data_IF_355542031179
#
_entry.id   IF_355542031179
#
_cell.length_a   1.000
_cell.length_b   1.000
_cell.length_c   1.000
_cell.angle_alpha   90.00
_cell.angle_beta   90.00
_cell.angle_gamma   90.00
#
_symmetry.space_group_name_H-M   'P 1'
#
loop_
_entity.id
_entity.type
_entity.pdbx_description
1 polymer ?
#
# COMPACT_ATOMS: atom_id res chain seq x y z
N UNK A 1 6.99 4.54 -6.70
CA UNK A 1 5.28 4.71 -6.36
C UNK A 1 5.11 3.63 -5.08
N UNK A 2 4.65 3.79 -3.40
CA UNK A 2 4.28 3.68 -2.74
C UNK A 2 3.35 2.89 -2.83
N UNK A 3 3.52 0.96 -2.20
CA UNK A 3 2.53 0.34 -2.57
C UNK A 3 0.96 0.41 -1.85
N UNK A 4 1.15 0.95 -0.82
CA UNK A 4 0.24 1.45 0.25
C UNK A 4 -0.89 2.70 -0.48
N UNK A 5 -0.60 3.44 -1.64
CA UNK A 5 -1.01 4.06 -2.02
C UNK A 5 -2.25 3.32 -3.40
N UNK A 6 -1.28 2.39 -4.14
CA UNK A 6 -1.83 1.84 -5.44
C UNK A 6 -2.78 0.98 -4.40
N UNK A 7 -2.99 0.33 -3.28
CA UNK A 7 -3.70 -0.46 -2.52
C UNK A 7 -4.97 0.66 -2.45
N UNK A 8 -5.15 1.78 -2.00
CA UNK A 8 -5.95 2.40 -1.57
C UNK A 8 -6.69 2.85 -2.70
N UNK A 9 -6.22 3.09 -3.49
CA UNK A 9 -7.03 3.78 -4.80
C UNK A 9 -7.06 2.27 -5.56
N UNK A 10 -6.48 1.43 -5.48
CA UNK A 10 -7.29 -0.15 -6.09
C UNK A 10 -8.50 -0.47 -5.66
N UNK A 11 -8.41 0.13 -4.40
CA UNK A 11 -10.09 -0.39 -3.62
C UNK A 11 -11.25 0.91 -3.89
N UNK A 12 -10.75 2.11 -4.17
CA UNK A 12 -11.63 3.10 -4.56
C UNK A 12 -12.16 3.54 -5.93
N UNK A 13 -11.26 3.12 -7.24
CA UNK A 13 -11.76 2.52 -8.56
C UNK A 13 -12.57 1.35 -8.33
N UNK A 14 -12.23 0.60 -8.00
CA UNK A 14 -13.18 -1.02 -7.99
C UNK A 14 -14.64 -0.37 -6.93
N UNK A 15 -14.39 0.54 -6.39
CA UNK A 15 -15.87 1.27 -5.46
C UNK A 15 -16.51 1.41 -6.73
N UNK A 16 -15.93 2.39 -7.08
CA UNK A 16 -16.42 3.29 -8.51
C UNK A 16 -17.28 2.58 -9.56
N UNK A 17 -16.23 1.58 -10.40
CA UNK A 17 -16.24 0.70 -11.17
C UNK A 17 -17.78 -0.10 -11.08
N UNK A 18 -17.33 -0.42 -9.66
CA UNK A 18 -18.76 -1.44 -9.20
C UNK A 18 -20.17 -0.99 -8.86
N UNK A 19 -20.23 0.54 -8.64
CA UNK A 19 -21.03 0.98 -8.18
C UNK A 19 -21.69 2.03 -9.36
N UNK A 20 -21.31 1.33 -10.40
CA UNK A 20 -21.77 2.15 -11.92
C UNK A 20 -23.20 1.09 -11.95
N UNK A 21 -22.66 -0.28 -12.09
CA UNK A 21 -23.31 -1.37 -12.42
C UNK A 21 -24.10 -2.24 -11.13
N UNK A 22 -23.48 -1.18 -9.86
CA UNK A 22 -24.37 -2.53 -8.99
C UNK A 22 -24.81 -1.88 -8.19
N UNK A 23 -25.69 -1.55 -7.18
CA UNK A 23 -26.49 -0.29 -6.28
C UNK A 23 -25.65 -0.60 -4.74
N UNK A 24 -25.49 0.11 -4.07
CA UNK A 24 -24.88 0.81 -2.61
C UNK A 24 -25.44 -0.71 -1.43
N UNK A 25 -27.16 0.11 -1.68
CA UNK A 25 -28.26 -0.73 -1.09
C UNK A 25 -29.74 -0.66 -2.06
N UNK A 26 -29.83 -1.97 -1.64
CA UNK A 26 -31.54 -2.27 -2.14
C UNK A 26 -32.10 -2.81 -1.36
N UNK A 27 -33.24 -2.65 -1.20
CA UNK A 27 -34.54 -2.84 -0.53
C UNK A 27 -35.37 -3.92 -1.74
N UNK A 28 -35.66 -4.86 -1.07
CA UNK A 28 -36.99 -5.39 -2.28
C UNK A 28 -37.81 -5.99 -1.76
N UNK A 29 -39.22 -6.37 -2.41
CA UNK A 29 -40.24 -7.22 -1.74
C UNK A 29 -40.74 -7.44 -3.24
N UNK A 30 -41.89 -8.38 -3.37
CA UNK A 30 -42.27 -9.06 -4.40
C UNK A 30 -43.16 -8.20 -5.29
N UNK A 31 -43.60 -6.59 -5.12
CA UNK A 31 -44.15 -5.86 -5.91
C UNK A 31 -43.28 -4.57 -5.44
N UNK A 32 -42.14 -4.39 -4.85
CA UNK A 32 -41.78 -3.16 -4.45
C UNK A 32 -40.24 -3.25 -4.63
N UNK A 33 -39.43 -2.37 -5.29
CA UNK A 33 -37.36 -2.62 -4.71
C UNK A 33 -37.97 -1.16 -4.81
N UNK A 34 -36.25 -0.79 -4.21
CA UNK A 34 -35.78 0.30 -4.07
C UNK A 34 -34.10 -0.05 -4.59
N UNK A 35 -33.42 0.85 -5.00
CA UNK A 35 -31.70 0.63 -5.29
C UNK A 35 -31.01 1.65 -5.20
N UNK A 36 -30.39 1.99 -4.61
CA UNK A 36 -29.50 3.29 -4.07
C UNK A 36 -28.24 3.22 -5.31
N UNK A 37 -28.14 3.90 -6.64
CA UNK A 37 -27.42 3.63 -7.08
C UNK A 37 -26.72 4.71 -7.56
N UNK A 38 -24.92 4.65 -8.46
CA UNK A 38 -24.46 6.13 -8.35
C UNK A 38 -24.90 7.24 -8.94
N UNK A 39 -26.18 7.07 -9.64
CA UNK A 39 -26.65 8.58 -9.96
C UNK A 39 -28.03 8.92 -9.43
N UNK A 40 -28.67 7.89 -8.49
CA UNK A 40 -29.40 8.30 -7.37
C UNK A 40 -30.51 6.94 -6.94
N UNK A 41 -31.77 7.18 -6.93
CA UNK A 41 -32.71 6.10 -6.49
C UNK A 41 -33.71 5.69 -7.35
N UNK A 42 -33.59 4.64 -8.09
CA UNK A 42 -34.20 3.53 -8.67
C UNK A 42 -35.45 3.17 -7.87
N UNK A 43 -36.48 3.50 -8.05
CA UNK A 43 -38.17 2.89 -7.71
C UNK A 43 -38.51 1.89 -7.96
N UNK A 44 -38.95 0.61 -7.81
CA UNK A 44 -39.71 0.40 -9.02
C UNK A 44 -41.25 -0.19 -8.37
N UNK A 45 -42.40 -0.62 -8.49
CA UNK A 45 -43.13 -0.58 -8.08
C UNK A 45 -44.15 -1.50 -9.37
N UNK A 46 -44.79 -2.93 -8.90
CA UNK A 46 -45.71 -3.81 -10.21
C UNK A 46 -45.34 -3.50 -11.52
N UNK A 47 -43.34 -3.81 -11.40
CA UNK A 47 -43.12 -3.69 -13.22
C UNK A 47 -43.05 -2.43 -13.53
N UNK A 48 -43.66 -0.93 -12.99
CA UNK A 48 -43.09 0.79 -13.01
C UNK A 48 -42.09 1.01 -12.51
N UNK A 49 -41.02 1.58 -13.65
CA UNK A 49 -40.17 1.88 -12.78
C UNK A 49 -39.74 3.77 -12.87
N UNK A 50 -39.63 3.94 -11.28
CA UNK A 50 -39.45 5.60 -11.56
C UNK A 50 -37.64 5.84 -10.96
N UNK A 51 -36.88 6.88 -11.58
CA UNK A 51 -35.94 7.27 -11.12
C UNK A 51 -35.45 8.50 -10.55
N UNK A 52 -34.69 8.75 -9.57
CA UNK A 52 -34.81 10.09 -9.00
C UNK A 52 -33.44 10.56 -8.67
N UNK A 53 -32.89 11.11 -9.25
CA UNK A 53 -31.69 12.34 -9.26
C UNK A 53 -31.42 12.47 -7.94
N UNK A 54 -30.71 12.09 -7.12
CA UNK A 54 -30.03 12.34 -5.93
C UNK A 54 -28.26 12.77 -6.30
N UNK A 55 -28.00 14.43 -6.03
CA UNK A 55 -26.82 15.12 -6.07
C UNK A 55 -26.07 14.13 -5.30
N UNK A 56 -26.23 13.97 -3.96
CA UNK A 56 -25.41 13.20 -3.11
C UNK A 56 -24.72 11.83 -3.28
N UNK A 57 -25.37 11.04 -4.02
CA UNK A 57 -24.50 9.98 -4.80
C UNK A 57 -23.73 10.29 -5.65
N UNK A 58 -23.63 11.81 -6.43
CA UNK A 58 -22.88 11.67 -7.00
C UNK A 58 -21.60 12.00 -6.62
N UNK A 59 -22.30 13.31 -5.07
CA UNK A 59 -21.21 13.84 -4.80
C UNK A 59 -20.06 12.70 -3.63
N UNK A 60 -20.89 12.04 -3.66
CA UNK A 60 -19.97 10.55 -3.01
C UNK A 60 -18.90 10.01 -3.63
N UNK A 61 -19.69 9.44 -5.22
CA UNK A 61 -18.73 9.01 -6.15
C UNK A 61 -17.51 10.05 -6.50
N UNK A 62 -17.43 11.59 -6.75
CA UNK A 62 -17.07 12.93 -7.02
C UNK A 62 -15.61 12.36 -5.88
N UNK A 63 -16.13 12.32 -4.63
CA UNK A 63 -14.75 12.48 -3.49
C UNK A 63 -14.51 11.23 -3.50
N UNK A 64 -14.69 9.71 -3.79
CA UNK A 64 -14.09 8.63 -3.64
C UNK A 64 -13.14 8.91 -4.72
N UNK A 65 -13.28 9.78 -6.10
CA UNK A 65 -12.56 9.57 -7.03
C UNK A 65 -11.29 10.06 -6.82
N UNK A 66 -11.82 11.39 -6.11
CA UNK A 66 -11.02 12.48 -5.97
C UNK A 66 -9.27 12.26 -4.73
N UNK A 67 -10.25 11.23 -3.43
CA UNK A 67 -9.61 10.41 -2.99
C UNK A 67 -8.50 9.39 -3.28
N UNK A 68 -9.06 8.73 -4.48
CA UNK A 68 -8.04 7.61 -5.25
C UNK A 68 -7.15 8.37 -6.06
N UNK A 69 -7.62 9.37 -7.08
CA UNK A 69 -6.78 10.39 -8.23
C UNK A 69 -5.47 10.81 -6.84
N UNK A 70 -6.07 11.52 -6.03
CA UNK A 70 -4.99 12.96 -5.48
C UNK A 70 -3.71 12.41 -5.48
N UNK A 71 -4.02 11.27 -4.45
CA UNK A 71 -2.54 10.53 -4.10
C UNK A 71 -1.32 10.12 -5.62
N UNK A 72 -1.85 9.98 -6.51
CA UNK A 72 -1.65 9.49 -7.88
C UNK A 72 -0.92 10.87 -8.54
N UNK A 73 -1.54 11.82 -8.62
CA UNK A 73 -0.66 12.78 -9.53
C UNK A 73 -0.30 13.93 -8.38
N UNK A 74 -0.25 13.58 -6.79
CA UNK A 74 0.44 14.30 -5.96
C UNK A 74 1.42 13.70 -5.18
N UNK A 75 2.09 13.56 -6.13
CA UNK A 75 3.46 11.94 -5.29
C UNK A 75 4.34 12.51 -4.26
N UNK A 76 4.62 13.87 -4.36
CA UNK A 76 5.76 14.49 -3.88
C UNK A 76 5.42 15.03 -2.54
N UNK A 77 3.89 15.01 -1.94
CA UNK A 77 3.62 15.99 -1.00
C UNK A 77 2.48 15.02 0.17
N UNK A 78 3.29 15.22 1.29
CA UNK A 78 2.27 14.34 2.24
C UNK A 78 0.72 15.04 2.46
N UNK A 79 0.54 15.92 1.84
CA UNK A 79 -0.72 16.96 1.61
C UNK A 79 -1.68 16.06 0.65
N UNK A 80 -1.01 15.59 -0.08
CA UNK A 80 -1.60 14.66 -0.93
C UNK A 80 -2.83 13.24 0.14
N UNK A 81 -1.71 13.04 1.00
CA UNK A 81 -2.29 11.99 1.76
C UNK A 81 -3.29 12.27 2.64
N UNK A 82 -3.08 13.49 3.42
CA UNK A 82 -4.34 14.21 3.78
C UNK A 82 -5.41 14.18 3.33
N UNK A 83 -5.28 15.08 2.35
CA UNK A 83 -6.58 15.23 1.51
C UNK A 83 -7.52 14.25 1.03
N UNK A 84 -6.27 12.66 0.38
CA UNK A 84 -7.32 11.95 -0.14
C UNK A 84 -7.96 10.95 1.38
N UNK A 85 -7.29 11.07 2.26
CA UNK A 85 -8.41 10.77 3.94
C UNK A 85 -8.96 11.78 3.97
N UNK A 86 -9.37 12.78 3.75
CA UNK A 86 -10.57 14.05 4.31
C UNK A 86 -11.43 13.47 2.76
N UNK A 87 -11.45 13.56 1.89
CA UNK A 87 -12.00 12.72 0.55
C UNK A 87 -13.15 11.61 1.09
N UNK A 88 -11.70 10.44 1.35
CA UNK A 88 -12.47 9.18 1.73
C UNK A 88 -13.74 9.35 3.08
N UNK A 89 -13.54 10.34 3.87
CA UNK A 89 -14.48 10.56 5.48
C UNK A 89 -15.56 11.08 4.45
N UNK A 90 -15.74 12.26 3.49
CA UNK A 90 -16.83 12.73 2.67
C UNK A 90 -17.28 11.79 1.98
N UNK A 91 -16.70 10.55 1.80
CA UNK A 91 -17.25 9.98 0.40
C UNK A 91 -18.12 8.73 1.41
N UNK A 92 -17.91 8.76 2.74
CA UNK A 92 -18.76 8.09 3.36
C UNK A 92 -19.67 9.15 4.44
N UNK A 93 -19.73 9.98 4.44
CA UNK A 93 -20.85 10.91 4.89
C UNK A 93 -21.52 11.47 4.00
N UNK A 94 -21.56 11.78 2.70
CA UNK A 94 -22.25 11.71 1.49
C UNK A 94 -23.26 10.56 1.26
N UNK A 95 -23.01 9.04 1.67
CA UNK A 95 -23.18 8.16 1.17
C UNK A 95 -24.61 7.86 2.61
N UNK A 96 -23.86 8.38 3.71
CA UNK A 96 -24.93 7.98 4.66
C UNK A 96 -26.00 9.11 4.75
N UNK A 97 -25.68 9.81 4.25
CA UNK A 97 -26.92 11.20 4.34
C UNK A 97 -27.43 11.02 2.80
N UNK A 98 -27.13 10.41 2.11
CA UNK A 98 -27.90 9.91 1.18
C UNK A 98 -28.59 8.94 1.70
N UNK A 99 -28.40 7.63 2.38
CA UNK A 99 -28.99 6.46 2.93
C UNK A 99 -30.39 7.11 4.17
N UNK A 100 -30.05 8.31 4.83
CA UNK A 100 -30.92 8.85 5.93
C UNK A 100 -32.11 10.01 4.92
N UNK A 101 -31.49 9.92 3.88
CA UNK A 101 -32.41 10.60 3.16
C UNK A 101 -33.72 9.71 2.48
N UNK A 102 -33.01 8.48 1.82
CA UNK A 102 -33.57 7.30 1.52
C UNK A 102 -34.97 6.79 2.57
N UNK A 103 -34.25 6.71 3.92
CA UNK A 103 -35.03 6.47 4.97
C UNK A 103 -35.74 7.15 5.78
N UNK A 104 -35.95 8.71 5.61
CA UNK A 104 -36.87 9.82 6.24
C UNK A 104 -38.15 9.69 4.91
N UNK A 105 -37.46 9.14 3.64
CA UNK A 105 -38.22 10.13 2.36
C UNK A 105 -39.39 9.02 1.91
N UNK A 106 -38.60 8.18 1.90
CA UNK A 106 -38.88 6.89 1.13
C UNK A 106 -39.55 5.57 2.79
N UNK A 107 -39.65 6.02 3.40
CA UNK A 107 -39.70 5.06 4.52
C UNK A 107 -40.87 5.49 5.97
N UNK A 108 -41.66 5.71 6.06
CA UNK A 108 -42.64 6.43 7.29
C UNK A 108 -43.96 5.35 8.12
N UNK A 109 -43.72 5.61 9.14
CA UNK A 109 -43.86 4.66 10.22
C UNK A 109 -44.69 3.15 9.54
N UNK A 110 -43.31 2.40 8.91
CA UNK A 110 -43.75 0.99 8.38
C UNK A 110 -44.25 0.84 7.40
N UNK A 111 -44.41 2.10 6.67
CA UNK A 111 -44.99 1.91 5.19
C UNK A 111 -43.93 2.34 4.45
N UNK A 112 -44.08 2.35 3.00
CA UNK A 112 -43.27 2.40 1.83
C UNK A 112 -43.80 3.56 1.21
N UNK A 113 -43.03 4.73 0.69
CA UNK A 113 -43.47 5.55 -0.55
C UNK A 113 -42.87 5.31 -1.64
N UNK A 114 -44.03 5.01 -2.39
CA UNK A 114 -44.10 4.75 -3.60
C UNK A 114 -44.23 5.90 -4.61
N UNK A 115 -43.24 6.42 -5.56
CA UNK A 115 -43.48 8.14 -6.11
C UNK A 115 -43.95 7.51 -7.48
N UNK A 116 -44.86 8.10 -7.67
CA UNK A 116 -45.94 7.98 -8.91
C UNK A 116 -45.55 9.41 -10.39
N UNK A 117 -46.23 9.40 -10.98
CA UNK A 117 -46.00 10.38 -11.97
C UNK A 117 -46.78 11.40 -11.52
N UNK A 118 -48.06 11.49 -10.74
CA UNK A 118 -48.31 13.04 -10.49
C UNK A 118 -48.81 12.57 -9.17
N UNK A 119 -47.38 12.12 -8.27
CA UNK A 119 -47.76 12.26 -6.59
C UNK A 119 -47.21 11.08 -6.03
N UNK A 120 -47.72 10.50 -4.22
CA UNK A 120 -47.27 9.36 -3.99
C UNK A 120 -48.49 8.60 -3.04
N UNK A 121 -48.27 7.61 -2.94
CA UNK A 121 -49.08 7.25 -2.16
C UNK A 121 -47.70 5.80 -1.07
N UNK A 122 -48.60 5.58 -0.26
CA UNK A 122 -48.20 4.61 1.08
C UNK A 122 -48.75 3.14 0.71
N UNK A 123 -47.53 2.85 1.40
CA UNK A 123 -48.15 0.75 1.09
C UNK A 123 -47.18 0.57 1.98
N UNK A 124 -47.83 -0.86 2.77
CA UNK A 124 -47.36 -1.62 3.89
C UNK A 124 -46.79 -2.70 2.84
N UNK A 125 -45.72 -3.07 2.84
CA UNK A 125 -45.35 -4.41 2.14
C UNK A 125 -43.64 -4.53 2.98
N UNK A 126 -43.42 -6.27 2.75
CA UNK A 126 -42.80 -6.23 3.95
C UNK A 126 -41.56 -6.66 3.24
N UNK A 127 -40.25 -5.58 3.52
CA UNK A 127 -39.47 -5.35 2.41
C UNK A 127 -37.83 -6.23 3.28
N UNK A 128 -37.29 -6.80 2.68
CA UNK A 128 -35.57 -7.35 2.73
C UNK A 128 -35.09 -6.54 2.47
N UNK A 129 -33.82 -5.69 3.32
CA UNK A 129 -32.39 -4.91 2.78
C UNK A 129 -31.49 -6.01 2.53
N UNK A 130 -30.54 -4.90 1.45
CA UNK A 130 -29.64 -5.73 0.96
C UNK A 130 -28.65 -5.02 0.64
N UNK A 131 -27.19 -4.90 0.72
CA UNK A 131 -25.82 -4.44 0.65
C UNK A 131 -25.68 -4.94 -0.39
N UNK A 132 -24.90 -4.24 -1.51
CA UNK A 132 -24.43 -4.91 -2.81
C UNK A 132 -22.82 -4.53 -2.58
N UNK A 133 -22.26 -5.53 -3.87
CA UNK A 133 -20.70 -4.89 -3.43
C UNK A 133 -19.85 -4.09 -3.20
N UNK A 134 -20.36 -2.95 -4.00
CA UNK A 134 -19.54 -1.49 -3.60
C UNK A 134 -19.82 -1.02 -2.19
N UNK A 135 -20.99 -1.69 -1.11
CA UNK A 135 -20.87 -1.15 0.18
C UNK A 135 -19.97 -2.03 0.64
N UNK A 136 -19.35 -2.93 0.77
CA UNK A 136 -18.01 -4.06 1.13
C UNK A 136 -17.30 -3.58 0.60
N UNK A 137 -16.79 -2.97 -0.58
CA UNK A 137 -15.57 -2.19 -0.82
C UNK A 137 -15.17 -0.82 -0.08
N UNK A 138 -16.53 -0.08 0.20
CA UNK A 138 -15.90 1.00 1.35
C UNK A 138 -15.52 0.61 2.12
N UNK A 139 -15.29 -0.45 2.76
CA UNK A 139 -14.48 -0.70 3.77
C UNK A 139 -12.92 -0.54 4.18
N UNK A 140 -12.39 -1.05 2.65
CA UNK A 140 -11.07 -1.52 3.12
C UNK A 140 -10.70 0.13 2.38
N UNK A 141 -11.65 0.56 1.18
CA UNK A 141 -11.08 2.05 0.80
C UNK A 141 -11.16 3.13 2.18
N UNK A 142 -12.12 3.01 2.74
CA UNK A 142 -11.80 4.07 4.04
C UNK A 142 -10.70 3.43 4.86
N UNK A 143 -10.39 2.44 5.41
CA UNK A 143 -9.50 1.77 6.16
C UNK A 143 -8.44 2.07 5.57
N UNK A 144 -7.93 1.66 4.48
CA UNK A 144 -6.91 1.92 3.70
C UNK A 144 -5.85 3.58 3.78
N UNK A 145 -7.12 4.19 2.98
CA UNK A 145 -7.33 6.08 2.64
C UNK A 145 -6.69 6.70 3.85
N UNK A 146 -7.31 6.26 5.38
CA UNK A 146 -7.13 6.68 6.38
C UNK A 146 -5.95 6.30 7.14
N UNK A 147 -5.59 4.95 6.64
CA UNK A 147 -4.40 4.52 7.36
C UNK A 147 -3.26 4.87 6.71
N UNK A 148 -3.33 5.34 5.12
CA UNK A 148 -2.41 6.04 4.69
C UNK A 148 -2.49 7.48 5.21
N UNK A 149 -3.20 8.39 5.25
CA UNK A 149 -3.26 9.64 6.25
C UNK A 149 -2.59 9.99 7.56
N UNK A 150 -2.87 8.91 8.21
CA UNK A 150 -2.53 8.57 9.81
C UNK A 150 -0.83 8.32 9.60
N UNK A 151 -0.37 7.50 9.04
CA UNK A 151 0.72 6.72 9.06
C UNK A 151 1.79 7.40 7.97
N UNK A 152 1.42 8.36 7.07
CA UNK A 152 1.40 8.81 5.71
C UNK A 152 2.54 7.86 4.99
N UNK A 153 1.37 6.92 4.57
CA UNK A 153 1.88 5.38 3.65
C UNK A 153 2.71 4.60 4.10
N UNK A 154 3.18 4.61 5.31
CA UNK A 154 4.31 3.49 5.66
C UNK A 154 3.76 2.61 6.80
N UNK A 155 2.88 2.16 6.40
CA UNK A 155 2.28 0.93 7.45
C UNK A 155 2.67 -0.75 6.75
N UNK A 156 2.97 -0.63 5.81
CA UNK A 156 3.80 -1.95 4.85
C UNK A 156 5.12 -2.44 5.63
N UNK A 157 5.11 -2.88 6.54
CA UNK A 157 6.95 -3.22 7.18
C UNK A 157 7.96 -3.48 6.27
N UNK A 158 7.52 -3.90 4.56
CA UNK A 158 8.53 -4.26 3.32
C UNK A 158 8.94 -3.23 2.94
N UNK A 159 9.12 -1.79 3.34
CA UNK A 159 9.56 -0.85 3.25
C UNK A 159 10.86 -0.35 4.77
N UNK A 160 10.49 -1.18 6.00
CA UNK A 160 11.32 -0.59 7.01
C UNK A 160 12.29 -1.25 7.51
N UNK A 161 13.01 -2.30 6.49
CA UNK A 161 14.16 -3.22 6.44
C UNK A 161 15.46 -1.56 6.59
N UNK A 162 16.13 -1.73 7.90
CA UNK A 162 16.96 -0.81 8.33
C UNK A 162 18.15 -1.29 6.87
N UNK A 163 19.09 -1.05 6.01
CA UNK A 163 20.04 -0.88 5.53
C UNK A 163 20.84 -2.51 6.18
N UNK A 164 20.97 -2.40 7.43
CA UNK A 164 21.53 -3.93 8.22
C UNK A 164 20.36 -4.99 7.68
N UNK A 165 19.23 -4.65 8.13
CA UNK A 165 18.37 -5.85 7.59
C UNK A 165 18.28 -5.93 6.21
N UNK A 166 18.14 -4.98 5.37
CA UNK A 166 18.20 -5.91 4.16
C UNK A 166 19.29 -6.60 3.87
N UNK A 167 20.40 -5.86 4.14
CA UNK A 167 21.75 -6.48 4.07
C UNK A 167 21.78 -8.28 4.23
N UNK A 168 21.13 -7.65 5.28
CA UNK A 168 21.07 -9.83 6.17
C UNK A 168 20.04 -10.42 5.45
N UNK A 169 18.88 -9.96 5.11
CA UNK A 169 17.84 -10.46 4.10
C UNK A 169 18.74 -11.42 2.02
N UNK A 170 19.36 -9.95 2.29
CA UNK A 170 19.88 -10.34 0.78
C UNK A 170 20.63 -11.35 1.03
N UNK A 171 21.40 -11.56 1.99
CA UNK A 171 22.60 -12.58 2.37
C UNK A 171 21.96 -13.64 2.68
N UNK A 172 20.98 -14.11 3.35
CA UNK A 172 20.35 -15.17 3.35
C UNK A 172 19.51 -15.71 2.18
N UNK A 173 19.24 -14.77 1.38
CA UNK A 173 18.35 -15.33 0.16
C UNK A 173 19.56 -15.68 -1.15
N UNK A 174 21.13 -15.68 -0.30
CA UNK A 174 21.91 -16.21 -2.08
C UNK A 174 22.18 -14.86 -2.58
N UNK A 175 21.97 -13.62 -2.57
CA UNK A 175 22.07 -12.53 -2.70
C UNK A 175 23.42 -11.56 -2.67
N UNK A 176 24.58 -12.31 -1.96
CA UNK A 176 25.79 -11.92 -1.15
C UNK A 176 25.96 -10.38 -1.82
N UNK A 177 26.71 -10.59 -3.38
CA UNK A 177 26.91 -9.68 -4.13
C UNK A 177 25.91 -8.55 -4.00
N UNK A 178 24.56 -8.21 -4.20
CA UNK A 178 23.83 -7.35 -3.76
C UNK A 178 23.52 -6.70 -2.72
N UNK A 179 23.57 -7.50 -1.48
CA UNK A 179 23.50 -6.98 -0.25
C UNK A 179 24.88 -5.72 0.42
N UNK A 180 26.10 -6.75 -0.05
CA UNK A 180 27.18 -6.12 0.47
C UNK A 180 27.72 -4.66 -0.88
N UNK A 181 27.21 -4.87 -1.86
CA UNK A 181 26.93 -3.67 -2.82
C UNK A 181 26.59 -2.46 -2.79
N UNK A 182 25.18 -2.82 -2.05
CA UNK A 182 24.33 -2.36 -1.64
C UNK A 182 24.53 -1.05 -0.50
N UNK A 183 25.23 -1.88 0.24
CA UNK A 183 25.73 -1.64 1.66
C UNK A 183 26.86 -1.04 1.45
N UNK A 184 28.02 -0.95 1.06
CA UNK A 184 28.77 0.23 0.42
C UNK A 184 28.74 0.59 -0.50
N UNK A 185 27.75 1.21 -1.44
CA UNK A 185 27.27 2.64 -2.18
C UNK A 185 26.46 3.02 -1.14
N UNK A 186 26.04 2.81 -0.10
CA UNK A 186 25.16 3.59 0.71
C UNK A 186 25.84 4.27 2.19
N UNK A 187 26.97 3.67 2.19
CA UNK A 187 28.06 3.86 3.26
C UNK A 187 29.62 4.33 3.02
N UNK A 188 29.37 4.69 1.24
CA UNK A 188 30.32 5.34 0.51
C UNK A 188 32.20 4.85 1.06
N UNK A 189 31.60 2.92 0.75
CA UNK A 189 33.41 2.85 0.96
C UNK A 189 33.65 2.41 -0.19
N UNK A 190 35.33 2.55 -0.70
CA UNK A 190 35.53 2.10 -1.16
C UNK A 190 35.51 0.80 -1.67
N UNK A 191 35.77 -0.30 -2.82
CA UNK A 191 35.50 -1.55 -3.62
C UNK A 191 35.82 -1.18 -4.90
N UNK A 192 36.41 -2.73 -5.24
CA UNK A 192 36.57 -3.22 -6.17
C UNK A 192 36.07 -4.47 -6.47
N UNK A 193 35.22 -4.69 -7.73
CA UNK A 193 34.63 -6.07 -7.56
C UNK A 193 35.60 -6.61 -8.72
N UNK A 194 35.33 -8.02 -8.41
CA UNK A 194 36.31 -9.06 -9.59
C UNK A 194 35.31 -10.03 -9.47
N UNK A 195 35.24 -11.28 -10.43
CA UNK A 195 34.13 -11.83 -10.68
C UNK A 195 34.07 -12.83 -9.71
N UNK A 196 35.14 -12.99 -8.64
CA UNK A 196 35.36 -13.84 -7.61
C UNK A 196 34.85 -13.36 -6.31
N UNK A 197 35.50 -12.41 -6.32
CA UNK A 197 35.30 -11.41 -4.97
C UNK A 197 35.15 -10.23 -5.00
N UNK A 198 34.31 -9.29 -3.45
CA UNK A 198 34.56 -7.93 -3.69
C UNK A 198 36.30 -7.40 -2.60
N UNK A 199 37.08 -6.45 -3.07
CA UNK A 199 38.05 -6.28 -2.58
C UNK A 199 38.02 -4.83 -1.98
N UNK A 200 38.35 -4.56 -0.56
CA UNK A 200 37.88 -3.09 -0.03
C UNK A 200 39.11 -2.95 0.28
N UNK A 201 40.32 -3.00 -0.41
CA UNK A 201 41.63 -2.80 -0.49
C UNK A 201 42.72 -3.47 1.49
N UNK A 202 41.32 -3.06 2.29
CA UNK A 202 41.76 -3.66 3.59
C UNK A 202 41.19 -5.14 3.85
N UNK A 203 40.29 -5.98 3.07
CA UNK A 203 39.81 -7.04 3.15
C UNK A 203 39.02 -7.90 1.89
N UNK A 204 39.26 -9.06 1.86
CA UNK A 204 38.45 -9.50 0.56
C UNK A 204 36.99 -10.47 0.84
N UNK A 205 36.10 -10.44 0.57
CA UNK A 205 35.04 -11.26 0.69
C UNK A 205 34.76 -11.61 -0.54
N UNK A 206 35.21 -13.37 -0.68
CA UNK A 206 34.70 -13.86 -1.95
C UNK A 206 33.32 -14.11 -2.06
N UNK A 207 32.89 -14.12 -3.59
CA UNK A 207 31.44 -14.22 -3.79
C UNK A 207 31.23 -16.00 -3.92
N UNK A 208 31.98 -16.69 -3.96
CA UNK A 208 31.81 -18.28 -4.51
C UNK A 208 32.40 -19.04 -3.63
N UNK A 209 31.75 -20.22 -2.80
CA UNK A 209 32.42 -20.89 -2.25
C UNK A 209 33.22 -21.81 -1.89
N UNK A 210 33.89 -21.59 -2.53
CA UNK A 210 35.10 -22.50 -3.19
C UNK A 210 35.74 -21.71 -3.95
N UNK A 211 37.11 -21.46 -3.65
CA UNK A 211 38.43 -20.91 -4.44
C UNK A 211 39.56 -21.90 -3.51
N UNK A 212 39.36 -22.89 -4.42
CA UNK A 212 40.69 -23.80 -4.76
C UNK A 212 41.62 -23.71 -5.42
N UNK A 213 42.59 -23.00 -3.77
CA UNK A 213 43.69 -22.70 -3.94
C UNK A 213 44.67 -21.65 -2.68
N UNK A 214 44.95 -22.82 -2.05
CA UNK A 214 46.19 -22.10 -0.97
C UNK A 214 45.71 -21.06 -0.37
N UNK A 215 44.71 -21.13 0.95
CA UNK A 215 44.25 -20.42 1.97
C UNK A 215 45.52 -19.32 2.87
N UNK A 216 46.44 -18.67 2.59
CA UNK A 216 47.09 -17.78 3.37
C UNK A 216 46.54 -16.24 2.75
N UNK A 217 45.55 -15.89 2.96
CA UNK A 217 45.18 -14.66 2.18
C UNK A 217 46.61 -13.38 3.09
N UNK A 218 46.86 -12.91 2.46
CA UNK A 218 47.73 -11.43 2.89
C UNK A 218 46.86 -10.44 3.58
N UNK A 219 45.63 -10.50 3.25
CA UNK A 219 44.56 -9.90 4.02
C UNK A 219 43.73 -10.33 4.59
N UNK A 220 43.03 -9.81 5.80
CA UNK A 220 41.73 -10.50 6.75
C UNK A 220 40.67 -10.92 5.28
N UNK A 221 40.05 -11.82 5.95
CA UNK A 221 39.46 -12.66 4.71
C UNK A 221 37.95 -12.51 5.23
N UNK A 222 37.11 -12.24 5.31
CA UNK A 222 35.79 -12.60 5.70
C UNK A 222 34.41 -13.32 4.69
N UNK A 223 34.12 -14.12 5.04
CA UNK A 223 33.49 -15.49 4.19
C UNK A 223 32.24 -15.50 4.55
N UNK A 224 30.67 -15.31 4.32
CA UNK A 224 29.39 -15.74 4.66
C UNK A 224 28.92 -16.97 3.96
N UNK A 225 28.68 -18.25 4.92
CA UNK A 225 28.06 -19.30 4.44
C UNK A 225 27.22 -19.90 5.41
N UNK A 226 26.20 -20.38 4.76
CA UNK A 226 24.72 -21.11 5.54
C UNK A 226 24.75 -20.17 6.67
N UNK A 227 24.55 -19.19 6.78
CA UNK A 227 23.75 -18.52 7.67
C UNK A 227 24.48 -17.96 8.82
N UNK A 228 25.90 -18.43 8.68
CA UNK A 228 27.19 -17.48 9.42
C UNK A 228 27.97 -16.76 8.58
N UNK A 229 29.04 -16.24 9.52
CA UNK A 229 30.23 -15.33 9.13
C UNK A 229 31.49 -15.53 9.22
N UNK A 230 32.56 -15.75 8.60
CA UNK A 230 33.72 -16.52 9.05
C UNK A 230 35.19 -15.40 8.68
N UNK A 231 35.69 -15.38 9.74
CA UNK A 231 36.95 -14.07 9.27
C UNK A 231 38.03 -14.84 9.78
N UNK A 232 38.51 -14.26 9.13
CA UNK A 232 40.88 -14.69 9.07
C UNK A 232 40.96 -13.66 9.32
N UNK A 233 41.65 -13.52 10.61
CA UNK A 233 42.63 -12.71 11.28
C UNK A 233 44.50 -12.63 10.77
N UNK A 234 44.41 -13.72 10.08
CA UNK A 234 45.85 -13.77 9.89
C UNK A 234 46.73 -14.90 10.93
N UNK A 235 45.88 -15.53 11.96
CA UNK A 235 46.10 -16.54 13.29
C UNK A 235 45.12 -17.63 12.75
N UNK A 236 43.74 -17.42 13.35
CA UNK A 236 42.76 -18.49 13.37
C UNK A 236 41.27 -18.10 12.30
N UNK A 237 40.55 -18.38 11.93
CA UNK A 237 39.09 -18.78 11.72
C UNK A 237 38.33 -18.58 12.36
N UNK A 238 37.58 -17.52 12.88
CA UNK A 238 36.36 -17.20 13.52
C UNK A 238 35.10 -17.75 13.21
N UNK A 239 34.29 -18.25 13.64
CA UNK A 239 32.84 -17.96 12.92
C UNK A 239 32.25 -17.16 14.01
N UNK A 240 31.10 -16.62 13.32
CA UNK A 240 30.26 -15.71 14.06
C UNK A 240 29.35 -15.45 13.23
N UNK A 241 27.93 -14.82 13.91
CA UNK A 241 27.06 -14.78 13.39
C UNK A 241 26.84 -13.81 12.48
N UNK A 242 26.22 -13.41 11.14
CA UNK A 242 26.22 -12.52 9.88
C UNK A 242 25.87 -10.96 10.48
N UNK A 243 25.26 -10.98 11.83
CA UNK A 243 25.45 -9.67 12.61
C UNK A 243 26.16 -9.12 12.61
N UNK A 244 27.21 -9.52 13.49
CA UNK A 244 28.95 -9.83 13.88
C UNK A 244 29.45 -9.36 12.71
N UNK A 245 29.66 -10.56 11.60
CA UNK A 245 30.13 -10.68 10.63
C UNK A 245 30.45 -8.96 9.81
N UNK A 246 29.08 -8.32 9.66
CA UNK A 246 28.40 -6.99 8.94
C UNK A 246 28.91 -6.18 9.98
N UNK A 247 29.22 -6.43 11.17
CA UNK A 247 29.43 -4.67 12.35
C UNK A 247 31.36 -5.03 11.69
N UNK A 248 31.89 -6.35 11.96
CA UNK A 248 33.23 -6.26 11.43
C UNK A 248 33.64 -6.07 10.55
N UNK A 249 32.95 -5.58 9.35
CA UNK A 249 33.00 -5.35 7.70
C UNK A 249 33.19 -3.98 7.89
N UNK A 250 32.09 -2.92 8.41
CA UNK A 250 31.96 -1.74 9.24
C UNK A 250 32.78 -1.23 9.68
N UNK A 251 33.75 -2.22 11.20
CA UNK A 251 34.78 -1.55 11.46
C UNK A 251 35.75 -1.44 10.70
N UNK A 252 36.25 -2.56 9.88
CA UNK A 252 37.17 -2.83 8.71
C UNK A 252 37.40 -1.63 7.50
N UNK A 253 35.91 -1.24 7.18
CA UNK A 253 36.25 -0.37 5.88
C UNK A 253 36.25 0.65 6.53
N UNK A 254 37.94 1.10 5.47
CA UNK A 254 37.56 3.08 5.04
C UNK A 254 36.55 3.91 4.40
N UNK A 255 35.98 5.09 5.04
CA UNK A 255 35.49 5.84 4.31
C UNK A 255 36.02 6.48 3.25
N UNK A 256 35.82 6.85 2.11
CA UNK A 256 36.17 7.30 1.05
C UNK A 256 35.56 8.80 1.60
N UNK A 257 36.61 9.57 1.72
CA UNK A 257 36.09 10.74 2.06
C UNK A 257 36.49 12.12 1.14
N UNK A 258 37.10 11.92 0.02
CA UNK A 258 37.74 12.50 -1.23
C UNK A 258 37.13 12.79 -2.04
N UNK A 259 35.85 12.57 -2.10
CA UNK A 259 34.69 13.01 -3.06
C UNK A 259 34.08 14.68 -2.72
N UNK A 260 33.91 15.20 -1.61
CA UNK A 260 33.26 16.49 -1.81
C UNK A 260 34.11 17.57 -2.25
N UNK A 261 35.40 16.96 -2.89
CA UNK A 261 35.72 18.55 -3.85
C UNK A 261 35.61 18.80 -5.09
N UNK A 262 34.94 17.87 -4.88
CA UNK A 262 34.88 17.93 -6.82
C UNK A 262 32.98 18.50 -7.51
N UNK A 263 32.08 18.49 -6.62
CA UNK A 263 31.23 19.74 -6.64
C UNK A 263 31.28 21.01 -6.28
N UNK A 264 32.20 21.72 -6.66
CA UNK A 264 32.15 23.29 -6.74
C UNK A 264 33.45 23.78 -7.99
N UNK A 265 33.36 23.04 -8.90
CA UNK A 265 33.77 23.96 -10.34
C UNK A 265 32.59 24.40 -10.82
#
# INVERSE_FOLDING_TARGET
MRYEVLISSFFGFSLLVTWIFYPVIFNYSTIYSQYLTFLGLKVTFMGSTTFIFLPLTLATGIFALFSSIIPLIWRKSRYSLYLSGISSILTLAMLISSYIYVLRYFHYSGYSVVPTFNGYFYMRTPITPGFGLPFFLLFPFLIFSVLNSATRARWLLYQRLTLLEKVYKDIMEGNLYKGLTNLFNELRVSYATTKESIDTGEFKIPLSERSEGSFFPEKPLIYFYEGKSFIYDGEEFKELPIDEGIKRILSMAKLDMRREEREYE
#
